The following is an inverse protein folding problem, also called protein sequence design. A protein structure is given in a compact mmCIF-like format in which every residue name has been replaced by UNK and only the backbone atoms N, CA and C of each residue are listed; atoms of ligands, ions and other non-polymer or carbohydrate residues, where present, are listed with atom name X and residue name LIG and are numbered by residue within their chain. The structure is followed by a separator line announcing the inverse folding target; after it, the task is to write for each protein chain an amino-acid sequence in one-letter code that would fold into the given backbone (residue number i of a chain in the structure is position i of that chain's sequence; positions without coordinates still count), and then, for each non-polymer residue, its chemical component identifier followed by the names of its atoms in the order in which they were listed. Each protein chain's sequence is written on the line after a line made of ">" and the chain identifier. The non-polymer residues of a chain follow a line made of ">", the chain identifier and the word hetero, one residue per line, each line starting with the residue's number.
data_IF_533552395695
#
_entry.id   IF_533552395695
#
_cell.length_a   1.000
_cell.length_b   1.000
_cell.length_c   1.000
_cell.angle_alpha   90.00
_cell.angle_beta   90.00
_cell.angle_gamma   90.00
#
_symmetry.space_group_name_H-M   'P 1'
#
loop_
_entity.id
_entity.type
_entity.pdbx_description
1 polymer ?
#
# COMPACT_ATOMS: atom_id res chain seq x y z
N UNK A 1 32.89 43.40 -7.73
CA UNK A 1 32.44 41.88 -8.38
C UNK A 1 31.96 41.01 -7.21
N UNK A 2 30.72 40.72 -6.86
CA UNK A 2 30.87 39.37 -6.63
C UNK A 2 29.02 39.25 -6.70
N UNK A 3 28.13 38.98 -7.54
CA UNK A 3 26.55 39.00 -7.89
C UNK A 3 26.23 37.90 -8.53
N UNK A 4 26.78 36.93 -9.10
CA UNK A 4 26.22 35.86 -9.74
C UNK A 4 26.63 35.31 -9.60
N UNK A 5 26.06 34.32 -8.45
CA UNK A 5 26.26 33.29 -7.54
C UNK A 5 24.82 32.42 -7.09
N UNK A 6 23.81 33.41 -6.91
CA UNK A 6 22.68 32.97 -6.94
C UNK A 6 21.86 32.41 -7.27
N UNK A 7 21.86 32.22 -8.63
CA UNK A 7 21.09 32.02 -9.68
C UNK A 7 20.80 29.98 -9.78
N UNK A 8 22.40 29.91 -9.80
CA UNK A 8 23.31 28.81 -10.26
C UNK A 8 22.55 27.34 -9.31
N UNK A 9 22.24 28.37 -7.81
CA UNK A 9 21.62 27.17 -6.78
C UNK A 9 20.48 26.90 -6.44
N UNK A 10 19.48 27.48 -7.42
CA UNK A 10 18.33 27.66 -7.62
C UNK A 10 17.72 26.83 -8.77
N UNK A 11 18.34 26.84 -9.62
CA UNK A 11 18.56 25.68 -10.54
C UNK A 11 18.69 24.02 -10.20
N UNK A 12 19.86 24.14 -9.23
CA UNK A 12 19.65 23.04 -8.66
C UNK A 12 18.84 22.28 -7.17
N UNK A 13 18.42 23.56 -6.59
CA UNK A 13 17.51 22.99 -6.03
C UNK A 13 16.28 22.78 -6.84
N UNK A 14 15.72 22.94 -7.88
CA UNK A 14 14.58 23.05 -8.89
C UNK A 14 14.75 21.84 -9.40
N UNK A 15 16.08 21.13 -9.83
CA UNK A 15 15.93 19.94 -10.26
C UNK A 15 16.10 18.52 -8.90
N UNK A 16 16.20 19.16 -8.00
CA UNK A 16 16.01 17.85 -6.50
C UNK A 16 14.62 17.79 -6.29
N UNK A 17 13.73 18.45 -6.71
CA UNK A 17 12.30 18.05 -6.84
C UNK A 17 12.08 16.93 -7.70
N UNK A 18 12.81 16.32 -9.08
CA UNK A 18 12.20 16.11 -10.05
C UNK A 18 11.62 14.29 -10.15
N UNK A 19 12.07 13.39 -9.38
CA UNK A 19 12.00 12.11 -9.19
C UNK A 19 11.01 11.44 -8.17
N UNK A 20 9.96 11.83 -8.30
CA UNK A 20 8.90 11.26 -7.43
C UNK A 20 7.90 10.42 -8.32
N UNK A 21 8.58 8.93 -8.37
CA UNK A 21 8.21 8.08 -9.55
C UNK A 21 6.65 7.86 -8.44
N UNK A 22 5.56 8.26 -9.30
CA UNK A 22 3.86 8.49 -8.71
C UNK A 22 3.85 6.80 -10.01
N UNK A 23 3.00 5.99 -9.31
CA UNK A 23 2.55 4.53 -9.56
C UNK A 23 1.19 4.12 -8.98
N UNK A 24 0.19 3.92 -10.05
CA UNK A 24 -1.26 3.60 -9.49
C UNK A 24 -1.81 4.62 -8.66
N UNK A 25 -1.18 5.85 -8.93
CA UNK A 25 -1.86 6.85 -8.21
C UNK A 25 -1.09 6.56 -6.48
N UNK A 26 -0.27 6.21 -5.74
CA UNK A 26 0.68 6.55 -5.14
C UNK A 26 1.92 6.78 -4.79
N UNK A 27 2.56 7.70 -4.45
CA UNK A 27 3.70 8.24 -4.34
C UNK A 27 4.94 7.03 -3.83
N UNK A 28 5.73 6.79 -4.49
CA UNK A 28 6.71 5.52 -3.87
C UNK A 28 8.01 6.02 -3.59
N UNK A 29 8.29 5.77 -2.42
CA UNK A 29 10.03 6.59 -2.02
C UNK A 29 10.79 5.83 -3.00
N UNK A 30 11.60 6.89 -2.82
CA UNK A 30 13.18 6.78 -3.84
C UNK A 30 14.42 6.39 -3.93
N UNK A 31 14.39 6.33 -2.81
CA UNK A 31 15.77 5.93 -1.81
C UNK A 31 15.96 4.67 -1.69
N UNK A 32 14.50 3.97 -1.92
CA UNK A 32 14.26 2.29 -1.46
C UNK A 32 14.82 1.83 -3.04
N UNK A 33 15.25 0.59 -2.76
CA UNK A 33 15.59 -0.87 -3.65
C UNK A 33 13.95 -0.71 -4.47
N UNK A 34 13.89 -0.81 -6.01
CA UNK A 34 12.43 -0.96 -7.00
C UNK A 34 11.74 -2.59 -6.03
N UNK A 35 11.97 -3.55 -5.61
CA UNK A 35 11.39 -4.49 -5.02
C UNK A 35 10.64 -4.20 -3.85
N UNK A 36 11.10 -3.23 -3.06
CA UNK A 36 10.93 -3.23 -1.89
C UNK A 36 9.74 -1.80 -1.71
N UNK A 37 10.29 -0.86 -2.63
CA UNK A 37 9.62 0.42 -3.62
C UNK A 37 7.99 -0.35 -3.77
N UNK A 38 7.65 -1.10 -4.31
CA UNK A 38 6.57 -1.34 -5.02
C UNK A 38 5.59 -1.91 -3.97
N UNK A 39 6.15 -2.42 -2.46
CA UNK A 39 5.36 -3.24 -1.58
C UNK A 39 4.52 -2.09 -1.03
N UNK A 40 4.95 -0.45 -1.02
CA UNK A 40 4.11 0.20 -0.78
C UNK A 40 2.96 0.42 -0.94
N UNK A 41 2.27 -0.18 -2.49
CA UNK A 41 1.11 -0.51 -3.03
C UNK A 41 0.63 -1.40 -2.89
N UNK A 42 -0.64 -1.06 -1.62
CA UNK A 42 -1.72 -2.22 -1.89
C UNK A 42 -2.08 -2.92 -2.65
N UNK A 43 -1.63 -4.44 -2.23
CA UNK A 43 -2.23 -5.36 -3.15
C UNK A 43 -0.78 -6.09 -3.72
N UNK A 44 0.55 -5.17 -3.69
CA UNK A 44 1.73 -5.66 -4.20
C UNK A 44 2.19 -5.96 -2.88
N UNK A 45 3.01 -7.49 -2.96
CA UNK A 45 3.67 -8.04 -2.23
C UNK A 45 5.15 -8.08 -2.74
N UNK A 46 6.14 -8.86 -2.02
CA UNK A 46 7.45 -9.04 -2.42
C UNK A 46 7.44 -9.87 -3.22
N UNK A 47 6.55 -11.23 -3.54
CA UNK A 47 6.86 -11.75 -4.91
C UNK A 47 6.18 -11.18 -6.00
N UNK A 48 5.11 -10.38 -5.85
CA UNK A 48 4.61 -9.97 -6.89
C UNK A 48 5.59 -9.18 -7.46
N UNK A 49 5.68 -8.07 -6.20
CA UNK A 49 6.98 -7.31 -6.88
C UNK A 49 8.38 -7.95 -7.86
N UNK A 50 9.06 -8.77 -7.94
CA UNK A 50 9.67 -9.17 -8.14
C UNK A 50 8.97 -9.69 -9.50
N UNK A 51 7.83 -10.91 -9.49
CA UNK A 51 7.43 -11.08 -10.86
C UNK A 51 7.33 -10.26 -11.76
N UNK A 52 7.25 -8.97 -11.20
CA UNK A 52 6.77 -7.73 -11.96
C UNK A 52 8.42 -7.20 -12.81
N UNK A 53 8.79 -7.78 -11.74
CA UNK A 53 10.13 -6.75 -12.25
C UNK A 53 10.79 -7.92 -13.45
N UNK A 54 11.11 -8.83 -13.07
CA UNK A 54 11.38 -10.19 -13.89
C UNK A 54 10.37 -9.97 -15.51
N UNK A 55 9.20 -9.80 -15.66
CA UNK A 55 8.38 -9.36 -16.53
C UNK A 55 8.81 -8.46 -17.52
N UNK A 56 9.13 -7.65 -17.00
CA UNK A 56 9.69 -5.94 -17.04
C UNK A 56 10.96 -6.31 -17.82
N UNK A 57 11.89 -7.04 -17.05
CA UNK A 57 13.62 -7.35 -17.10
C UNK A 57 14.18 -6.30 -16.76
N UNK A 58 14.08 -5.47 -15.64
CA UNK A 58 14.97 -5.10 -14.83
C UNK A 58 15.20 -5.43 -13.15
N UNK A 59 16.69 -4.91 -13.14
CA UNK A 59 17.38 -5.74 -11.80
C UNK A 59 16.57 -5.05 -10.47
N UNK A 60 16.37 -6.12 -9.71
CA UNK A 60 16.12 -5.51 -8.32
C UNK A 60 17.07 -4.81 -7.37
N UNK A 61 17.86 -4.47 -7.57
CA UNK A 61 18.99 -4.15 -6.79
C UNK A 61 18.98 -2.30 -7.01
N UNK A 62 18.77 -2.05 -8.40
CA UNK A 62 18.36 -0.99 -8.53
C UNK A 62 17.42 0.42 -7.53
N UNK A 63 17.83 0.93 -7.59
CA UNK A 63 16.78 2.08 -6.99
C UNK A 63 15.92 2.97 -7.38
N UNK A 64 14.85 3.54 -6.74
CA UNK A 64 13.71 4.16 -8.02
C UNK A 64 14.36 5.43 -8.59
N UNK A 65 15.02 5.95 -7.80
CA UNK A 65 16.04 7.28 -8.21
C UNK A 65 16.25 6.89 -9.52
N UNK A 66 16.93 5.68 -9.89
CA UNK A 66 17.96 5.87 -10.99
C UNK A 66 17.17 4.85 -11.82
N UNK A 67 16.10 4.69 -12.15
CA UNK A 67 15.14 3.76 -13.19
C UNK A 67 14.94 5.03 -14.21
N UNK A 68 15.08 4.58 -15.17
CA UNK A 68 14.64 5.36 -16.80
C UNK A 68 13.26 5.20 -17.06
N UNK A 69 13.04 6.36 -17.44
CA UNK A 69 11.47 6.70 -18.16
C UNK A 69 10.62 5.62 -18.66
N UNK A 70 11.48 4.95 -19.45
CA UNK A 70 11.07 3.66 -19.65
C UNK A 70 10.74 2.47 -18.91
N UNK A 71 11.39 2.56 -18.40
CA UNK A 71 11.23 1.36 -17.24
C UNK A 71 10.20 1.57 -16.19
N UNK A 72 10.17 2.80 -16.02
CA UNK A 72 8.85 2.94 -15.02
C UNK A 72 7.25 2.92 -15.30
N UNK A 73 7.29 3.17 -17.13
CA UNK A 73 6.22 2.98 -17.67
C UNK A 73 5.84 1.79 -18.33
N UNK A 74 6.59 0.90 -18.27
CA UNK A 74 6.85 -0.04 -18.52
C UNK A 74 6.28 -1.02 -17.18
N UNK A 75 7.14 -0.56 -15.91
CA UNK A 75 6.11 -1.51 -14.77
C UNK A 75 4.94 -0.33 -14.57
N UNK A 76 4.62 0.72 -14.82
CA UNK A 76 3.45 0.59 -14.57
C UNK A 76 2.05 0.16 -15.56
N UNK A 77 2.67 -0.56 -16.83
CA UNK A 77 1.65 -1.02 -17.59
C UNK A 77 1.80 -2.30 -17.02
N UNK A 78 2.27 -3.07 -16.32
CA UNK A 78 2.30 -4.39 -15.92
C UNK A 78 1.47 -4.28 -14.62
N UNK A 79 1.98 -3.07 -13.78
CA UNK A 79 1.06 -3.29 -12.38
C UNK A 79 -0.52 -2.71 -12.90
N UNK A 80 -0.71 -2.05 -13.60
CA UNK A 80 -2.06 -1.74 -14.71
C UNK A 80 -3.12 -2.81 -14.67
N UNK A 81 -1.99 -3.99 -15.18
CA UNK A 81 -3.18 -5.26 -15.47
C UNK A 81 -3.57 -5.70 -14.45
N UNK A 82 -2.50 -5.56 -13.19
CA UNK A 82 -3.49 -6.42 -11.75
C UNK A 82 -4.11 -5.05 -10.99
N UNK A 83 -5.30 -5.68 -10.25
CA UNK A 83 -5.74 -5.14 -9.01
C UNK A 83 -5.39 -4.89 -7.88
N UNK A 84 -4.84 -3.75 -7.69
CA UNK A 84 -4.28 -2.93 -7.04
C UNK A 84 -5.07 -1.59 -6.29
N UNK A 85 -4.81 -1.17 -4.80
CA UNK A 85 -5.21 -0.13 -3.99
C UNK A 85 -6.70 -0.05 -4.31
N UNK A 86 -7.29 0.75 -4.72
CA UNK A 86 -8.62 1.06 -4.57
C UNK A 86 -9.26 0.14 -5.21
N UNK A 87 -9.04 -0.85 -6.37
CA UNK A 87 -10.40 -1.72 -6.71
C UNK A 87 -9.96 -2.48 -6.05
N UNK A 88 -8.85 -3.53 -5.80
CA UNK A 88 -8.77 -4.55 -4.12
C UNK A 88 -9.42 -3.99 -2.84
N UNK A 89 -9.53 -2.67 -2.84
CA UNK A 89 -10.11 -2.28 -1.41
C UNK A 89 -11.45 -2.44 -1.75
N UNK A 90 -12.00 -2.36 -2.90
CA UNK A 90 -13.34 -1.98 -3.09
C UNK A 90 -13.90 -3.27 -3.57
N UNK A 91 -13.17 -4.00 -4.03
CA UNK A 91 -13.23 -5.60 -4.43
C UNK A 91 -13.64 -6.55 -2.72
N UNK A 92 -12.69 -6.46 -1.70
CA UNK A 92 -12.53 -6.96 -0.37
C UNK A 92 -14.07 -6.42 0.12
N UNK A 93 -14.45 -4.93 0.31
CA UNK A 93 -15.01 -4.62 0.90
C UNK A 93 -17.00 -5.35 0.42
N UNK A 94 -16.67 -5.60 -0.86
CA UNK A 94 -18.10 -5.73 -1.63
C UNK A 94 -18.09 -7.79 -1.16
N UNK A 95 -17.17 -8.01 -1.44
CA UNK A 95 -16.86 -9.47 -0.51
C UNK A 95 -17.54 -9.68 0.43
N UNK A 96 -16.97 -8.55 1.79
CA UNK A 96 -17.46 -8.99 2.88
C UNK A 96 -18.85 -8.16 3.02
N UNK A 97 -19.34 -7.36 2.35
CA UNK A 97 -21.09 -7.15 2.23
C UNK A 97 -21.77 -7.91 1.98
N UNK A 98 -20.79 -8.66 0.51
CA UNK A 98 -21.95 -9.83 0.26
C UNK A 98 -22.18 -11.05 1.18
N UNK A 99 -21.07 -11.95 2.13
CA UNK A 99 -21.25 -12.44 3.10
C UNK A 99 -22.00 -11.95 4.10
N UNK A 100 -22.00 -10.56 4.90
CA UNK A 100 -23.29 -10.14 5.89
C UNK A 100 -24.53 -9.92 4.81
N UNK A 101 -25.33 -10.02 3.55
CA UNK A 101 -26.29 -9.61 3.18
C UNK A 101 -26.83 -11.22 3.45
N UNK A 102 -25.90 -12.44 2.94
CA UNK A 102 -26.06 -13.99 2.98
C UNK A 102 -26.35 -14.53 4.56
N UNK A 103 -25.84 -14.14 5.22
CA UNK A 103 -26.30 -13.96 6.91
C UNK A 103 -25.70 -14.81 7.33
N UNK A 104 -24.71 -15.30 6.68
CA UNK A 104 -23.94 -16.80 6.88
C UNK A 104 -22.98 -16.12 8.58
N UNK A 105 -22.54 -17.58 8.93
CA UNK A 105 -21.59 -17.65 10.17
C UNK A 105 -20.37 -16.25 10.22
N UNK A 106 -19.86 -16.23 8.73
CA UNK A 106 -18.23 -15.49 8.74
C UNK A 106 -19.12 -13.63 8.71
N UNK A 107 -20.56 -13.98 7.85
CA UNK A 107 -20.64 -12.34 7.93
C UNK A 107 -21.47 -12.01 9.21
N UNK A 108 -21.68 -12.61 9.79
CA UNK A 108 -22.53 -12.04 11.34
C UNK A 108 -21.32 -11.87 12.16
N UNK A 109 -19.90 -12.90 12.06
CA UNK A 109 -19.19 -12.24 12.81
C UNK A 109 -18.03 -10.62 12.39
N UNK A 110 -18.19 -10.75 11.29
CA UNK A 110 -18.23 -9.56 10.36
C UNK A 110 -18.52 -8.69 11.06
N UNK A 111 -19.63 -8.45 10.92
CA UNK A 111 -20.89 -7.33 11.35
C UNK A 111 -20.99 -7.21 13.09
N UNK A 112 -20.65 -8.39 13.99
CA UNK A 112 -20.28 -8.12 15.35
C UNK A 112 -18.81 -7.76 15.72
N UNK A 113 -18.16 -7.17 14.90
CA UNK A 113 -16.35 -6.94 14.87
C UNK A 113 -15.37 -8.17 15.36
N UNK A 114 -16.12 -9.41 15.88
CA UNK A 114 -15.44 -10.51 16.04
C UNK A 114 -14.24 -11.52 15.07
N UNK A 115 -13.63 -11.99 15.47
CA UNK A 115 -12.40 -12.83 14.78
C UNK A 115 -13.65 -13.71 14.12
N UNK A 116 -13.22 -13.98 12.38
CA UNK A 116 -13.92 -14.81 11.45
C UNK A 116 -13.53 -16.48 11.66
N UNK A 117 -12.54 -16.85 11.85
CA UNK A 117 -11.99 -18.09 11.55
C UNK A 117 -11.72 -18.98 12.85
N UNK A 118 -13.14 -19.10 13.57
CA UNK A 118 -13.38 -19.65 14.82
C UNK A 118 -12.08 -19.40 15.99
N UNK A 119 -11.63 -18.55 16.10
CA UNK A 119 -10.46 -18.08 17.27
C UNK A 119 -11.56 -18.10 18.56
N UNK A 120 -10.64 -18.34 19.72
CA UNK A 120 -11.37 -18.09 20.90
C UNK A 120 -11.69 -16.40 21.39
N UNK A 121 -12.74 -16.26 21.50
CA UNK A 121 -12.99 -15.01 21.65
C UNK A 121 -12.65 -14.06 23.23
N UNK A 122 -13.09 -14.68 24.13
CA UNK A 122 -12.58 -14.75 25.67
C UNK A 122 -11.31 -13.99 26.47
N UNK A 123 -9.97 -14.27 25.89
CA UNK A 123 -9.15 -13.86 26.19
C UNK A 123 -8.54 -12.57 25.30
N UNK A 124 -7.96 -13.26 24.23
CA UNK A 124 -6.95 -12.67 23.63
C UNK A 124 -7.38 -12.29 22.05
N UNK A 125 -8.76 -11.62 21.85
CA UNK A 125 -9.34 -10.76 20.87
C UNK A 125 -9.32 -9.42 20.42
N UNK A 126 -8.21 -8.85 20.83
CA UNK A 126 -8.47 -7.45 21.39
C UNK A 126 -8.25 -6.89 19.71
N UNK A 127 -7.10 -7.17 18.86
CA UNK A 127 -7.09 -6.94 17.26
C UNK A 127 -8.54 -6.53 16.32
N UNK A 128 -9.10 -7.97 16.67
CA UNK A 128 -10.46 -7.77 16.11
C UNK A 128 -11.67 -6.75 16.49
N UNK A 129 -11.66 -7.06 18.35
CA UNK A 129 -12.85 -6.30 18.92
C UNK A 129 -12.40 -5.17 19.51
N UNK A 130 -11.54 -4.18 19.12
CA UNK A 130 -10.89 -2.89 19.57
C UNK A 130 -10.49 -3.38 21.07
N UNK A 131 -9.98 -2.03 21.42
CA UNK A 131 -9.74 -1.59 23.00
C UNK A 131 -10.73 -2.01 23.44
N UNK A 132 -10.14 -2.08 25.31
CA UNK A 132 -11.22 -2.54 26.47
C UNK A 132 -12.26 -1.39 26.43
N UNK A 133 -13.78 -1.33 26.47
CA UNK A 133 -14.68 -0.29 27.11
C UNK A 133 -14.70 -0.82 28.59
N UNK A 134 -14.28 -0.05 29.33
CA UNK A 134 -14.20 0.01 31.05
C UNK A 134 -15.74 0.61 30.94
N UNK A 135 -17.00 -0.55 31.75
CA UNK A 135 -17.60 0.37 32.11
C UNK A 135 -17.89 0.59 33.17
N UNK A 136 -18.32 2.33 33.09
CA UNK A 136 -18.23 2.68 34.18
C UNK A 136 -18.96 2.58 35.35
N UNK A 137 -18.41 2.62 36.44
CA UNK A 137 -19.05 1.88 37.99
C UNK A 137 -20.47 1.90 37.62
N UNK A 138 -21.22 0.90 37.79
CA UNK A 138 -22.86 0.81 38.04
C UNK A 138 -22.54 1.19 39.73
N UNK A 139 -22.68 2.30 40.45
CA UNK A 139 -22.91 2.51 41.35
C UNK A 139 -24.28 1.93 42.07
N UNK A 140 -23.54 0.93 43.19
CA UNK A 140 -24.65 -0.16 44.02
C UNK A 140 -25.54 1.07 43.95
#
# INVERSE_FOLDING_TARGET
>A
MRTQNTNRDKETKKSRRKNMARIAGVDIPNDKRVVVSLTYIYGIGRPTAEKVLEEVNVDENIRVKDLSEEQLNAIRKAIDAIKVEGDLRREVQLNIKRLMEIGCYRGIRHRKGLPVRGQRTKTNARTRKGKAKTVANKKK
#
